data_IF_342953936569
#
_entry.id   IF_342953936569
#
_cell.length_a   1.000
_cell.length_b   1.000
_cell.length_c   1.000
_cell.angle_alpha   90.00
_cell.angle_beta   90.00
_cell.angle_gamma   90.00
#
_symmetry.space_group_name_H-M   'P 1'
#
loop_
_entity.id
_entity.type
_entity.pdbx_description
1 polymer ?
#
# COMPACT_ATOMS: atom_id res chain seq x y z
N UNK A 1 12.39 -11.35 -19.89
CA UNK A 1 11.55 -12.21 -19.52
C UNK A 1 10.19 -11.01 -18.61
N UNK A 2 9.22 -11.28 -19.41
CA UNK A 2 8.36 -10.28 -20.14
C UNK A 2 7.98 -9.01 -18.59
N UNK A 3 8.46 -7.86 -18.68
CA UNK A 3 7.65 -7.04 -17.78
C UNK A 3 6.27 -5.89 -18.71
N UNK A 4 5.15 -6.91 -18.32
CA UNK A 4 3.97 -5.91 -18.66
C UNK A 4 2.67 -6.66 -18.56
N UNK A 5 2.35 -6.31 -17.15
CA UNK A 5 1.18 -5.92 -16.73
C UNK A 5 0.83 -4.95 -15.53
N UNK A 6 0.48 -3.87 -16.00
CA UNK A 6 -0.22 -2.83 -15.31
C UNK A 6 -1.86 -2.92 -15.42
N UNK A 7 -2.22 -2.57 -14.32
CA UNK A 7 -3.51 -3.04 -14.03
C UNK A 7 -4.35 -2.02 -14.63
N UNK A 8 -5.38 -2.24 -15.73
CA UNK A 8 -6.21 -1.37 -16.21
C UNK A 8 -7.54 -0.28 -15.28
N UNK A 9 -7.10 0.41 -14.93
CA UNK A 9 -8.31 1.02 -13.85
C UNK A 9 -8.73 2.67 -14.58
N UNK A 10 -10.19 3.04 -15.24
CA UNK A 10 -10.43 3.36 -15.87
C UNK A 10 -11.01 4.39 -15.02
N UNK A 11 -11.01 5.82 -15.48
CA UNK A 11 -11.84 7.56 -14.30
C UNK A 11 -12.69 6.91 -13.77
N UNK A 12 -13.61 5.73 -14.73
CA UNK A 12 -14.87 5.35 -13.74
C UNK A 12 -15.64 4.23 -13.15
N UNK A 13 -13.96 3.58 -12.85
CA UNK A 13 -13.88 2.21 -12.21
C UNK A 13 -14.20 1.85 -10.60
N UNK A 14 -14.83 1.83 -9.96
CA UNK A 14 -15.12 1.41 -8.70
C UNK A 14 -13.65 0.69 -7.62
N UNK A 15 -13.30 0.85 -6.91
CA UNK A 15 -12.66 -0.06 -6.31
C UNK A 15 -12.98 -1.14 -5.55
N UNK A 16 -13.05 -2.45 -5.71
CA UNK A 16 -13.00 -3.88 -5.52
C UNK A 16 -12.50 -4.66 -5.17
N UNK A 17 -11.52 -5.13 -3.48
CA UNK A 17 -10.14 -5.87 -3.68
C UNK A 17 -10.39 -7.08 -4.24
N UNK A 18 -11.66 -7.51 -4.31
CA UNK A 18 -11.74 -8.78 -5.29
C UNK A 18 -11.20 -9.09 -6.29
N UNK A 19 -11.32 -7.75 -7.08
CA UNK A 19 -10.69 -7.89 -8.26
C UNK A 19 -9.00 -7.76 -8.38
N UNK A 20 -8.28 -7.86 -7.74
CA UNK A 20 -6.76 -7.70 -7.10
C UNK A 20 -6.19 -8.48 -5.80
N UNK A 21 -6.56 -10.34 -6.90
CA UNK A 21 -6.19 -11.15 -5.65
C UNK A 21 -4.54 -10.87 -5.10
N UNK A 22 -3.64 -10.34 -6.13
CA UNK A 22 -2.48 -10.49 -5.78
C UNK A 22 -2.18 -9.20 -4.46
N UNK A 23 -3.01 -8.40 -4.82
CA UNK A 23 -2.91 -6.84 -3.92
C UNK A 23 -3.11 -7.62 -2.88
N UNK A 24 -4.60 -8.03 -2.42
CA UNK A 24 -5.15 -8.47 -1.45
C UNK A 24 -3.66 -9.09 -0.70
N UNK A 25 -3.02 -9.82 -1.43
CA UNK A 25 -2.43 -10.80 -0.25
C UNK A 25 -1.03 -10.28 -0.02
N UNK A 26 -0.45 -9.33 -0.25
CA UNK A 26 0.67 -8.18 -0.34
C UNK A 26 0.22 -7.50 0.73
N UNK A 27 -1.20 -6.43 1.22
CA UNK A 27 -1.29 -6.04 2.01
C UNK A 27 -1.57 -7.06 3.17
N UNK A 28 -1.95 -8.58 3.41
CA UNK A 28 -2.01 -9.34 4.20
C UNK A 28 -0.59 -9.07 4.56
N UNK A 29 0.48 -9.95 3.68
CA UNK A 29 1.99 -9.80 4.31
C UNK A 29 2.52 -8.76 4.88
N UNK A 30 2.03 -7.31 4.38
CA UNK A 30 2.81 -6.13 4.86
C UNK A 30 2.25 -5.97 6.66
N UNK A 31 0.42 -6.36 6.59
CA UNK A 31 0.04 -5.95 7.83
C UNK A 31 0.65 -7.65 8.99
N UNK A 32 0.74 -8.56 8.52
CA UNK A 32 1.36 -9.58 9.01
C UNK A 32 2.79 -9.58 9.61
N UNK A 33 4.08 -8.77 8.84
CA UNK A 33 5.15 -8.66 8.66
C UNK A 33 4.83 -7.20 9.84
N UNK A 34 4.25 -6.07 10.28
CA UNK A 34 4.13 -4.85 10.47
C UNK A 34 3.42 -5.29 11.39
N UNK A 35 2.21 -6.27 12.20
CA UNK A 35 1.43 -6.77 13.85
C UNK A 35 2.45 -6.13 14.97
N UNK A 36 3.24 -6.74 14.76
CA UNK A 36 4.31 -6.20 16.18
C UNK A 36 4.82 -4.82 16.77
N UNK A 37 4.38 -4.10 15.65
CA UNK A 37 4.98 -2.64 14.76
C UNK A 37 3.98 -1.97 15.41
N UNK A 38 3.72 -1.17 16.59
CA UNK A 38 2.69 -0.43 16.97
C UNK A 38 3.15 1.10 17.12
N UNK A 39 2.28 1.63 15.68
CA UNK A 39 2.67 2.90 15.36
C UNK A 39 1.31 3.37 15.18
N UNK A 40 0.68 4.74 15.30
CA UNK A 40 -0.04 5.71 14.92
C UNK A 40 -0.46 6.00 13.50
N UNK A 41 1.22 5.71 12.73
CA UNK A 41 1.53 6.30 11.58
C UNK A 41 1.23 5.14 10.83
N UNK A 42 1.46 4.10 10.98
CA UNK A 42 1.51 2.94 10.76
C UNK A 42 0.74 2.51 8.90
N UNK A 43 -0.23 3.00 9.35
CA UNK A 43 -1.03 3.26 7.72
C UNK A 43 -0.78 4.24 6.70
N UNK A 44 -0.53 5.20 7.44
CA UNK A 44 0.03 6.88 6.63
C UNK A 44 1.29 6.50 6.02
N UNK A 45 2.23 6.26 6.95
CA UNK A 45 3.67 5.80 6.20
C UNK A 45 3.77 4.59 5.45
N UNK A 46 2.68 3.32 5.47
CA UNK A 46 2.65 2.59 4.05
C UNK A 46 1.98 2.84 2.93
N UNK A 47 1.12 3.51 3.30
CA UNK A 47 0.18 4.17 1.88
C UNK A 47 0.96 5.08 1.60
N UNK A 48 1.67 6.24 2.08
CA UNK A 48 2.47 7.66 1.30
C UNK A 48 3.73 6.50 0.44
N UNK A 49 4.22 5.47 1.05
CA UNK A 49 5.86 5.21 0.31
C UNK A 49 5.00 4.35 -0.76
N UNK A 50 3.73 3.58 -0.93
CA UNK A 50 3.45 3.09 -1.99
C UNK A 50 2.78 3.89 -3.10
N UNK A 51 2.18 4.89 -2.62
CA UNK A 51 1.29 5.87 -3.54
C UNK A 51 3.05 6.53 -4.48
N UNK A 52 3.60 7.38 -3.72
CA UNK A 52 4.40 8.12 -4.23
C UNK A 52 5.98 7.78 -3.91
N UNK A 53 6.51 6.88 -3.18
CA UNK A 53 7.71 6.53 -2.64
C UNK A 53 8.23 7.40 -1.66
N UNK A 54 7.37 8.34 -0.57
CA UNK A 54 7.81 9.77 -0.02
C UNK A 54 7.47 9.16 1.56
N UNK A 55 7.97 8.82 2.44
CA UNK A 55 7.84 9.11 3.85
C UNK A 55 8.72 10.08 4.61
N UNK A 56 7.73 11.16 5.34
CA UNK A 56 7.95 12.44 6.11
C UNK A 56 9.33 12.14 7.27
N UNK A 57 10.60 12.88 7.47
CA UNK A 57 11.17 12.78 8.57
C UNK A 57 10.40 12.64 9.69
N UNK A 58 9.46 13.41 10.00
CA UNK A 58 8.93 12.98 11.31
C UNK A 58 8.50 11.48 11.69
N UNK A 59 8.38 10.56 10.33
CA UNK A 59 7.54 9.40 10.71
C UNK A 59 9.23 8.58 11.04
N UNK A 60 9.55 8.78 9.88
CA UNK A 60 11.44 8.30 10.19
C UNK A 60 11.88 7.96 11.29
N UNK A 61 11.53 9.40 11.98
CA UNK A 61 12.06 9.65 13.50
C UNK A 61 11.31 8.66 14.80
N UNK A 62 9.79 8.89 14.08
CA UNK A 62 8.65 8.23 15.27
C UNK A 62 9.10 6.50 15.00
N UNK A 63 9.17 5.97 13.83
CA UNK A 63 8.75 4.44 13.24
C UNK A 63 10.51 4.23 12.63
N UNK A 64 11.40 4.15 13.32
CA UNK A 64 12.50 3.73 11.94
C UNK A 64 12.42 2.27 11.49
N UNK A 65 12.16 1.40 12.00
CA UNK A 65 12.25 0.14 11.71
C UNK A 65 11.30 -0.23 10.74
N UNK A 66 9.97 0.56 10.76
CA UNK A 66 8.35 0.35 10.21
C UNK A 66 9.15 0.94 9.01
N UNK A 67 10.00 2.06 8.60
CA UNK A 67 10.48 2.66 7.35
C UNK A 67 11.29 1.81 6.69
N UNK A 68 11.97 1.20 7.24
CA UNK A 68 13.33 0.54 7.08
C UNK A 68 12.75 -1.12 6.35
N UNK A 69 11.48 -1.10 6.97
CA UNK A 69 10.58 -2.58 6.51
C UNK A 69 10.12 -2.22 5.39
N UNK A 70 9.49 -1.20 5.27
CA UNK A 70 8.56 -1.12 3.79
C UNK A 70 9.51 -0.48 2.69
N UNK A 71 10.21 0.16 2.90
CA UNK A 71 11.09 0.55 1.63
C UNK A 71 12.18 -0.47 1.53
N UNK A 72 12.32 -1.90 2.24
CA UNK A 72 13.70 -2.94 1.56
C UNK A 72 12.76 -3.51 0.43
N UNK A 73 13.74 -4.13 -0.37
CA UNK A 73 13.29 -4.46 -1.23
C UNK A 73 11.95 -6.09 -1.25
N UNK A 74 12.21 -6.45 0.37
CA UNK A 74 11.61 -7.58 0.89
C UNK A 74 10.41 -7.07 1.48
N UNK A 75 9.77 -6.15 1.25
CA UNK A 75 8.13 -5.17 1.36
C UNK A 75 7.13 -6.27 0.33
N UNK A 76 8.25 -6.55 -0.77
CA UNK A 76 6.90 -7.37 -1.86
C UNK A 76 5.87 -6.42 -1.82
N UNK A 77 5.82 -5.09 -2.43
CA UNK A 77 4.90 -4.34 -2.72
C UNK A 77 4.56 -4.08 -3.95
N UNK A 78 5.36 -4.97 -4.70
CA UNK A 78 5.10 -4.90 -6.23
C UNK A 78 3.69 -4.50 -7.28
N UNK A 79 2.93 -5.04 -6.65
CA UNK A 79 1.45 -5.28 -7.25
C UNK A 79 0.64 -3.75 -6.82
N UNK A 80 0.80 -3.76 -5.23
CA UNK A 80 0.34 -2.76 -4.59
C UNK A 80 1.27 -1.25 -5.65
N UNK A 81 1.68 -0.94 -5.95
CA UNK A 81 2.76 0.12 -6.06
C UNK A 81 2.12 -0.34 -7.77
N UNK A 82 2.15 -0.71 -8.29
CA UNK A 82 1.75 -0.97 -9.60
C UNK A 82 0.23 -0.87 -9.82
N UNK A 83 -0.61 -0.42 -8.69
CA UNK A 83 -2.38 -0.80 -8.62
C UNK A 83 -2.09 1.15 -8.06
N UNK A 84 -1.08 1.44 -7.60
CA UNK A 84 -1.46 3.00 -7.29
C UNK A 84 -0.80 3.33 -8.29
N UNK A 85 -0.13 3.24 -9.13
CA UNK A 85 0.37 3.83 -10.31
C UNK A 85 -0.79 3.85 -11.33
N UNK A 86 -1.27 2.88 -11.38
CA UNK A 86 -2.58 2.87 -12.44
C UNK A 86 -3.83 3.71 -12.14
N UNK A 87 -4.32 3.93 -10.71
CA UNK A 87 -5.06 4.38 -10.58
C UNK A 87 -4.88 5.98 -10.16
N UNK A 88 -3.61 6.87 -10.39
CA UNK A 88 -3.58 7.71 -10.23
C UNK A 88 -4.73 9.48 -10.91
N UNK A 89 -5.55 8.91 -11.79
CA UNK A 89 -6.29 9.49 -12.09
C UNK A 89 -7.53 9.47 -11.87
N UNK A 90 -7.81 8.23 -11.15
CA UNK A 90 -9.23 8.01 -9.87
C UNK A 90 -9.42 8.01 -8.59
N UNK A 91 -9.74 9.12 -8.35
CA UNK A 91 -9.15 9.78 -7.09
C UNK A 91 -10.36 8.72 -6.20
N UNK A 92 -11.67 8.13 -7.02
CA UNK A 92 -12.63 7.70 -5.88
C UNK A 92 -11.77 6.09 -5.69
N UNK A 93 -11.47 6.10 -6.82
CA UNK A 93 -10.70 4.13 -6.99
C UNK A 93 -9.61 4.45 -5.58
N UNK A 94 -8.83 5.12 -5.52
CA UNK A 94 -7.51 5.50 -4.69
C UNK A 94 -8.04 5.89 -3.19
N UNK A 95 -8.68 6.07 -3.26
CA UNK A 95 -9.88 6.94 -1.77
C UNK A 95 -10.34 5.34 -1.02
N UNK A 96 -11.00 4.91 -2.43
CA UNK A 96 -11.31 3.15 -1.56
C UNK A 96 -9.99 2.16 -1.56
N UNK A 97 -9.11 2.05 -2.16
CA UNK A 97 -7.79 1.66 -1.96
C UNK A 97 -7.18 1.62 -0.60
N UNK A 98 -7.20 3.01 -0.48
CA UNK A 98 -6.46 3.50 0.69
C UNK A 98 -7.36 3.21 2.06
N UNK A 99 -8.71 3.58 1.66
CA UNK A 99 -9.41 2.72 2.96
C UNK A 99 -9.53 1.46 3.04
N UNK A 100 -8.98 0.40 2.69
CA UNK A 100 -9.23 -0.40 3.14
C UNK A 100 -7.85 -1.39 3.32
N UNK A 101 -6.90 -0.35 2.99
CA UNK A 101 -5.74 -0.61 3.31
C UNK A 101 -5.61 -0.50 4.94
N UNK A 102 -6.02 1.08 5.30
CA UNK A 102 -6.40 1.38 6.22
C UNK A 102 -6.77 0.35 7.32
N UNK A 103 -8.00 -0.12 6.77
CA UNK A 103 -9.52 -1.36 7.72
C UNK A 103 -8.08 -2.46 7.99
N UNK A 104 -7.59 -3.01 7.18
CA UNK A 104 -6.99 -4.01 7.23
C UNK A 104 -6.14 -3.87 8.46
N UNK A 105 -4.84 -2.58 8.35
CA UNK A 105 -3.90 -2.78 9.08
C UNK A 105 -4.27 -2.53 10.49
N UNK A 106 -5.45 -1.55 10.29
CA UNK A 106 -5.99 -1.36 11.96
C UNK A 106 -6.58 -2.24 12.37
N UNK A 107 -7.16 -3.45 11.85
CA UNK A 107 -7.96 -3.99 12.31
C UNK A 107 -7.04 -5.48 13.40
N UNK A 108 -7.43 -6.00 14.32
CA UNK A 108 -7.34 -6.57 16.07
C UNK A 108 -6.56 -7.37 15.18
#
# INVERSE_FOLDING_TARGET
>A
MIDTGQYIVTETHTFGIQDFPEVEQEIIRIREKTSRMPSPYKADIIISFLKDHMIKSEWVLADPELVALITSSQAGTKNLERLFASSQKNIPFLFGLENYIRKILLSP
#
